data_IF_341790004333
#
_entry.id   IF_341790004333
#
_cell.length_a   1.000
_cell.length_b   1.000
_cell.length_c   1.000
_cell.angle_alpha   90.00
_cell.angle_beta   90.00
_cell.angle_gamma   90.00
#
_symmetry.space_group_name_H-M   'P 1'
#
loop_
_entity.id
_entity.type
_entity.pdbx_description
1 polymer ?
#
# COMPACT_ATOMS: atom_id res chain seq x y z
N UNK A 1 10.07 4.22 -9.97
CA UNK A 1 11.07 4.11 -8.81
C UNK A 1 10.24 3.26 -7.74
N UNK A 2 11.32 2.31 -6.89
CA UNK A 2 10.50 1.65 -5.73
C UNK A 2 10.33 2.37 -4.79
N UNK A 3 9.35 1.75 -3.67
CA UNK A 3 8.90 2.32 -2.84
C UNK A 3 9.00 1.25 -1.25
N UNK A 4 9.08 0.13 -1.29
CA UNK A 4 8.91 -0.90 -0.57
C UNK A 4 9.89 -2.16 -1.45
N UNK A 5 10.49 -2.62 -0.15
CA UNK A 5 10.95 -3.91 -0.20
C UNK A 5 10.86 -4.64 0.94
N UNK A 6 10.40 -6.43 0.93
CA UNK A 6 10.31 -7.22 1.90
C UNK A 6 11.45 -8.20 1.50
N UNK A 7 11.29 -9.16 2.72
CA UNK A 7 12.51 -10.28 2.15
C UNK A 7 12.13 -11.67 3.34
N UNK A 8 11.62 -12.52 2.43
CA UNK A 8 10.77 -13.69 2.89
C UNK A 8 11.64 -14.54 4.34
N UNK A 9 11.28 -15.47 4.58
CA UNK A 9 12.16 -15.97 5.86
C UNK A 9 13.05 -17.16 5.39
N UNK A 10 13.13 -17.27 3.91
CA UNK A 10 13.89 -18.02 2.98
C UNK A 10 14.67 -16.67 1.88
N UNK A 11 14.74 -15.68 2.31
CA UNK A 11 15.88 -14.50 2.03
C UNK A 11 15.60 -14.62 0.61
N UNK A 12 13.95 -14.67 -0.52
CA UNK A 12 13.36 -14.55 -1.18
C UNK A 12 12.65 -12.95 -1.11
N UNK A 13 13.30 -12.02 -2.14
CA UNK A 13 13.27 -9.93 -2.03
C UNK A 13 12.14 -10.14 -2.51
N UNK A 14 11.06 -8.92 -2.49
CA UNK A 14 10.47 -8.51 -3.51
C UNK A 14 9.96 -6.80 -3.18
N UNK A 15 9.67 -6.31 -4.41
CA UNK A 15 9.85 -5.12 -4.31
C UNK A 15 8.84 -4.40 -5.06
N UNK A 16 7.93 -3.18 -5.25
CA UNK A 16 7.05 -2.93 -5.50
C UNK A 16 7.33 -1.40 -6.21
N UNK A 17 6.50 -0.94 -7.07
CA UNK A 17 6.85 0.00 -7.98
C UNK A 17 5.36 0.35 -8.30
N UNK A 18 4.89 1.82 -7.20
CA UNK A 18 3.74 2.02 -7.79
C UNK A 18 3.66 3.17 -9.00
N UNK A 19 2.56 3.19 -9.54
CA UNK A 19 2.96 4.09 -11.50
C UNK A 19 2.12 5.27 -11.20
N UNK A 20 3.15 6.04 -10.62
CA UNK A 20 3.13 7.44 -10.26
C UNK A 20 3.17 8.20 -11.55
N UNK A 21 3.52 8.09 -12.81
CA UNK A 21 3.86 8.60 -13.71
C UNK A 21 5.61 8.02 -14.52
N UNK A 22 5.96 7.03 -13.75
CA UNK A 22 7.26 6.98 -14.43
C UNK A 22 6.56 5.36 -14.96
N UNK A 23 7.36 5.01 -16.21
CA UNK A 23 7.61 4.08 -17.01
C UNK A 23 7.24 2.37 -16.27
N UNK A 24 6.46 2.05 -16.29
CA UNK A 24 6.20 1.18 -14.85
C UNK A 24 6.00 -0.64 -15.42
N UNK A 25 6.60 -1.37 -15.89
CA UNK A 25 6.72 -2.89 -16.78
C UNK A 25 5.77 -3.78 -15.68
N UNK A 26 6.20 -3.60 -14.06
CA UNK A 26 5.20 -4.85 -13.16
C UNK A 26 5.48 -3.72 -11.99
N UNK A 27 4.05 -3.87 -11.67
CA UNK A 27 3.57 -3.02 -9.88
C UNK A 27 4.54 -3.89 -8.69
N UNK A 28 4.45 -5.23 -9.04
CA UNK A 28 5.13 -6.19 -8.13
C UNK A 28 6.39 -7.00 -8.92
N UNK A 29 7.73 -6.70 -8.04
CA UNK A 29 8.38 -8.19 -8.44
C UNK A 29 9.63 -8.79 -7.26
N UNK A 30 9.40 -10.26 -7.41
CA UNK A 30 10.32 -10.88 -7.36
C UNK A 30 12.11 -10.87 -7.53
N UNK A 31 12.95 -10.82 -6.71
CA UNK A 31 14.40 -10.89 -7.15
C UNK A 31 14.70 -12.11 -7.89
N UNK A 32 15.08 -12.60 -9.01
CA UNK A 32 15.52 -13.92 -9.51
C UNK A 32 16.81 -13.45 -9.70
N UNK A 33 18.17 -13.64 -9.08
CA UNK A 33 19.81 -13.96 -9.76
C UNK A 33 19.79 -12.05 -9.77
N UNK A 34 19.21 -11.74 -8.75
CA UNK A 34 19.60 -10.11 -8.49
C UNK A 34 18.66 -9.22 -9.50
N UNK A 35 18.21 -9.62 -10.62
CA UNK A 35 17.09 -9.08 -11.70
C UNK A 35 15.59 -9.45 -10.70
N UNK A 36 14.88 -7.62 -11.15
CA UNK A 36 13.84 -7.85 -10.33
C UNK A 36 12.57 -8.66 -12.13
N UNK A 37 12.05 -9.66 -11.38
CA UNK A 37 10.48 -10.22 -12.29
C UNK A 37 9.24 -9.96 -11.83
N UNK A 38 8.50 -9.94 -12.70
CA UNK A 38 6.97 -9.73 -12.72
C UNK A 38 6.22 -10.51 -11.10
N UNK A 39 5.77 -10.43 -10.06
CA UNK A 39 5.22 -11.36 -9.13
C UNK A 39 3.93 -10.90 -8.81
N UNK A 40 2.98 -11.97 -8.27
CA UNK A 40 3.47 -13.43 -8.56
C UNK A 40 2.92 -13.97 -9.44
N UNK A 41 2.23 -13.51 -10.48
CA UNK A 41 1.72 -14.08 -12.00
C UNK A 41 1.91 -12.58 -12.65
N UNK A 42 2.61 -12.56 -13.70
CA UNK A 42 2.70 -11.64 -14.81
C UNK A 42 1.41 -11.03 -15.45
N UNK A 43 0.12 -11.88 -15.87
CA UNK A 43 -1.31 -11.39 -16.08
C UNK A 43 -1.76 -10.76 -15.18
N UNK A 44 -1.88 -11.06 -13.67
CA UNK A 44 -2.79 -10.30 -12.39
C UNK A 44 -1.28 -9.03 -12.52
N UNK A 45 -0.31 -9.01 -12.64
CA UNK A 45 0.80 -7.22 -12.63
C UNK A 45 0.34 -6.49 -13.40
N UNK A 46 0.10 -7.34 -14.89
CA UNK A 46 -0.72 -5.83 -15.31
C UNK A 46 -1.97 -5.35 -15.20
N UNK A 47 -1.45 -3.58 -15.62
CA UNK A 47 -2.78 -2.99 -15.36
C UNK A 47 -3.95 -3.34 -15.97
N UNK A 48 -5.88 -3.37 -15.47
CA UNK A 48 -6.10 -3.67 -16.28
C UNK A 48 -7.84 -2.72 -15.67
N UNK A 49 -8.13 -1.43 -16.75
CA UNK A 49 -9.24 -0.87 -15.98
C UNK A 49 -10.78 -1.36 -16.07
N UNK A 50 -10.62 -2.51 -17.42
CA UNK A 50 -12.09 -3.67 -16.70
C UNK A 50 -12.12 -4.25 -15.84
N UNK A 51 -10.82 -4.75 -15.55
CA UNK A 51 -10.98 -5.49 -14.42
C UNK A 51 -10.18 -5.46 -13.01
N UNK A 52 -10.79 -4.38 -12.59
CA UNK A 52 -9.65 -3.56 -11.26
C UNK A 52 -9.71 -4.68 -10.05
N UNK A 53 -10.42 -5.36 -9.73
CA UNK A 53 -10.44 -6.40 -9.28
C UNK A 53 -9.38 -8.16 -9.32
N UNK A 54 -9.03 -8.21 -10.41
CA UNK A 54 -8.35 -9.45 -11.17
C UNK A 54 -7.07 -8.91 -11.35
N UNK A 55 -6.64 -6.97 -11.27
CA UNK A 55 -5.58 -6.68 -11.85
C UNK A 55 -5.17 -6.00 -10.70
N UNK A 56 -3.53 -5.85 -10.72
CA UNK A 56 -2.78 -4.92 -9.83
C UNK A 56 -3.17 -3.59 -10.31
N UNK A 57 -2.91 -2.70 -9.92
CA UNK A 57 -3.36 -0.68 -10.44
C UNK A 57 -2.00 -0.13 -10.00
N UNK A 58 -2.00 -0.30 -9.13
CA UNK A 58 -0.68 0.41 -8.40
C UNK A 58 -0.39 0.21 -6.74
N UNK A 59 0.55 -0.54 -7.08
CA UNK A 59 1.06 -1.19 -5.63
C UNK A 59 1.80 -0.14 -4.89
N UNK A 60 1.49 0.23 -3.66
CA UNK A 60 2.35 0.87 -2.93
C UNK A 60 3.29 -0.03 -1.73
N UNK A 61 2.75 -0.81 -1.24
CA UNK A 61 3.21 -1.50 -0.22
C UNK A 61 3.45 -3.19 -0.57
N UNK A 62 4.29 -3.57 0.08
CA UNK A 62 4.71 -5.50 -0.16
C UNK A 62 5.49 -5.41 1.08
N UNK A 63 4.56 -6.15 2.09
CA UNK A 63 5.29 -6.70 3.22
C UNK A 63 4.63 -8.70 3.33
N UNK A 64 5.99 -9.03 3.75
CA UNK A 64 5.97 -10.35 4.63
C UNK A 64 5.48 -10.99 5.31
N UNK A 65 4.56 -11.17 5.81
CA UNK A 65 4.15 -11.58 7.06
C UNK A 65 4.57 -12.71 8.06
N UNK A 66 4.59 -12.71 9.33
CA UNK A 66 5.13 -13.90 10.38
C UNK A 66 4.85 -14.88 10.46
N UNK A 67 3.96 -15.12 9.27
CA UNK A 67 3.36 -16.58 8.55
C UNK A 67 4.49 -17.43 7.37
N UNK A 68 5.11 -16.12 6.58
CA UNK A 68 5.62 -16.47 5.61
C UNK A 68 4.70 -16.36 4.33
N UNK A 69 3.66 -15.17 4.62
CA UNK A 69 2.87 -14.98 3.66
C UNK A 69 3.19 -13.77 2.89
N UNK A 70 3.23 -13.17 1.15
CA UNK A 70 3.50 -11.78 0.89
C UNK A 70 2.22 -11.63 0.57
N UNK A 71 2.34 -9.94 1.59
CA UNK A 71 0.91 -9.42 1.06
C UNK A 71 1.33 -8.27 0.16
N UNK A 72 1.14 -8.15 -0.57
CA UNK A 72 0.25 -6.82 -1.84
C UNK A 72 -0.64 -5.84 -1.30
N UNK A 73 -0.50 -4.66 -0.85
CA UNK A 73 -1.36 -3.64 -1.04
C UNK A 73 -1.16 -2.79 -2.21
N UNK A 74 -2.37 -2.72 -3.34
CA UNK A 74 -2.80 -1.68 -4.27
C UNK A 74 -3.31 -0.72 -3.83
N UNK A 75 -3.25 0.47 -4.10
CA UNK A 75 -4.01 1.54 -3.60
C UNK A 75 -5.31 1.94 -4.70
N UNK A 76 -4.99 0.71 -5.62
CA UNK A 76 -5.99 0.97 -7.01
C UNK A 76 -5.98 2.71 -7.70
N UNK A 77 -4.46 3.39 -7.49
CA UNK A 77 -5.00 4.82 -8.07
C UNK A 77 -3.95 5.33 -8.80
N UNK A 78 -4.18 4.83 -9.65
CA UNK A 78 -2.69 4.82 -10.55
C UNK A 78 -2.61 6.63 -11.01
N UNK A 79 -1.06 7.54 -11.12
CA UNK A 79 -1.24 8.87 -11.27
C UNK A 79 -1.69 9.60 -10.29
N UNK A 80 -2.22 9.48 -9.06
CA UNK A 80 -3.11 9.86 -7.78
C UNK A 80 -4.42 10.05 -8.35
N UNK A 81 -4.71 9.70 -9.64
CA UNK A 81 -5.96 10.13 -10.01
C UNK A 81 -7.24 9.64 -8.80
N UNK A 82 -7.30 9.06 -7.96
CA UNK A 82 -8.42 8.30 -7.59
C UNK A 82 -8.98 7.12 -7.64
N UNK A 83 -9.53 6.35 -6.89
CA UNK A 83 -9.71 4.91 -7.12
C UNK A 83 -11.04 4.39 -7.22
N UNK A 84 -11.35 3.37 -7.81
CA UNK A 84 -12.86 2.76 -8.29
C UNK A 84 -12.94 1.52 -7.15
N UNK A 85 -14.20 1.11 -6.99
CA UNK A 85 -14.41 -0.12 -5.96
C UNK A 85 -13.39 -1.37 -7.03
N UNK A 86 -13.08 -2.03 -6.29
CA UNK A 86 -12.14 -3.33 -6.89
C UNK A 86 -10.70 -2.91 -6.89
N UNK A 87 -10.09 -1.32 -7.00
CA UNK A 87 -8.87 -1.47 -7.44
C UNK A 87 -8.31 -1.25 -6.25
N UNK A 88 -8.28 -0.58 -4.89
CA UNK A 88 -7.86 -0.31 -4.11
C UNK A 88 -7.98 -2.01 -3.36
N UNK A 89 -7.10 -2.85 -2.90
CA UNK A 89 -7.14 -4.12 -2.55
C UNK A 89 -5.99 -4.43 -1.92
N UNK A 90 -6.14 -5.47 -0.90
CA UNK A 90 -4.89 -6.11 -0.12
C UNK A 90 -5.40 -7.85 -0.49
N UNK A 91 -3.58 -7.80 -1.21
CA UNK A 91 -3.25 -9.49 -1.68
C UNK A 91 -2.35 -10.47 -1.00
N UNK A 92 -3.11 -11.56 -0.64
CA UNK A 92 -2.08 -12.58 -0.13
C UNK A 92 -1.73 -13.75 -1.44
N UNK A 93 -0.33 -13.92 -1.42
CA UNK A 93 0.48 -14.79 -1.89
C UNK A 93 1.14 -16.07 -0.85
N UNK A 94 0.76 -17.11 -1.19
CA UNK A 94 1.16 -18.33 -0.34
C UNK A 94 2.18 -18.40 -0.75
N UNK A 95 3.66 -17.76 -0.41
CA UNK A 95 5.02 -18.45 -0.71
C UNK A 95 5.88 -20.02 -1.07
N UNK A 96 4.63 -20.57 -0.63
CA UNK A 96 5.42 -21.83 -0.88
C UNK A 96 4.73 -22.60 -2.07
N UNK A 97 4.00 -21.78 -2.31
CA UNK A 97 3.00 -22.57 -3.70
C UNK A 97 3.33 -21.13 -4.94
N UNK A 98 3.45 -20.16 -4.68
CA UNK A 98 3.68 -19.04 -5.06
C UNK A 98 1.95 -18.43 -6.02
N UNK A 99 0.89 -18.75 -4.98
CA UNK A 99 -0.71 -18.93 -5.81
C UNK A 99 -0.82 -17.67 -4.68
N UNK A 100 -1.50 -16.81 -5.43
CA UNK A 100 -2.87 -15.88 -4.59
C UNK A 100 -3.72 -16.76 -4.16
N UNK A 101 -4.05 -16.67 -2.79
CA UNK A 101 -5.00 -17.21 -1.60
C UNK A 101 -5.68 -16.78 -1.08
N UNK A 102 -5.76 -15.31 -1.18
CA UNK A 102 -6.65 -14.66 -0.52
C UNK A 102 -6.25 -12.68 -1.61
N UNK A 103 -8.01 -11.88 -1.39
CA UNK A 103 -8.03 -10.58 -2.65
C UNK A 103 -8.86 -10.45 -1.32
N UNK A 104 -8.82 -9.12 -0.55
CA UNK A 104 -9.68 -8.55 -0.01
C UNK A 104 -9.67 -7.15 -0.64
N UNK A 105 -10.65 -6.96 -1.13
CA UNK A 105 -11.54 -5.85 -1.18
C UNK A 105 -12.10 -4.41 -0.53
N UNK A 106 -11.63 -3.38 -0.67
CA UNK A 106 -11.93 -2.79 0.42
C UNK A 106 -13.98 -1.91 -0.35
N UNK A 107 -14.88 -1.73 0.72
CA UNK A 107 -15.61 -1.38 0.23
C UNK A 107 -15.37 0.21 0.53
N UNK A 108 -16.22 1.41 -0.57
CA UNK A 108 -16.14 2.71 -0.35
C UNK A 108 -15.99 3.50 0.28
N UNK A 109 -17.35 2.94 1.47
CA UNK A 109 -16.95 3.76 2.81
C UNK A 109 -15.82 3.41 3.55
N UNK A 110 -15.30 2.67 3.14
CA UNK A 110 -13.70 2.55 4.13
C UNK A 110 -12.56 3.15 3.37
N UNK A 111 -12.62 2.31 2.12
CA UNK A 111 -11.73 3.38 1.47
C UNK A 111 -12.34 4.33 -0.14
N UNK A 112 -12.97 5.51 0.52
CA UNK A 112 -13.24 6.65 -0.53
C UNK A 112 -12.66 6.83 -1.72
N UNK A 113 -12.94 7.34 -2.64
CA UNK A 113 -11.69 7.00 -4.11
C UNK A 113 -11.00 8.60 -4.06
N UNK A 114 -10.44 9.42 -3.15
CA UNK A 114 -9.74 10.01 -2.69
C UNK A 114 -8.84 9.62 -1.80
N UNK A 115 -8.89 8.36 -1.11
CA UNK A 115 -7.68 7.59 -0.19
C UNK A 115 -6.54 7.18 -0.86
N UNK A 116 -5.60 7.00 -0.42
CA UNK A 116 -4.52 6.51 -0.72
C UNK A 116 -4.12 5.41 0.09
N UNK A 117 -4.22 4.40 0.42
CA UNK A 117 -3.69 3.39 1.31
C UNK A 117 -2.07 2.91 1.56
N UNK A 118 -1.40 3.34 1.48
CA UNK A 118 -0.01 3.57 1.83
C UNK A 118 1.04 2.44 2.14
N UNK A 119 1.27 2.00 3.62
CA UNK A 119 1.79 1.43 4.38
C UNK A 119 0.78 0.17 5.09
N UNK A 120 1.36 -1.04 4.99
CA UNK A 120 0.78 -2.11 6.16
C UNK A 120 1.69 -2.98 7.01
N UNK A 121 1.09 -3.28 8.21
CA UNK A 121 1.16 -3.44 9.12
C UNK A 121 0.74 -5.31 9.79
N UNK A 122 0.90 -6.42 9.61
CA UNK A 122 0.01 -7.49 10.25
C UNK A 122 0.52 -7.91 11.53
N UNK A 123 -0.42 -8.03 12.42
CA UNK A 123 -0.88 -8.24 14.17
C UNK A 123 -1.11 -10.42 13.85
N UNK A 124 -0.49 -11.21 13.55
CA UNK A 124 -1.13 -12.57 13.43
C UNK A 124 -1.69 -12.96 14.78
N UNK A 125 -1.53 -12.24 16.13
CA UNK A 125 -1.75 -12.37 17.25
C UNK A 125 -3.75 -11.83 17.98
N UNK A 126 -3.65 -11.19 17.00
CA UNK A 126 -5.15 -10.55 17.28
C UNK A 126 -6.22 -10.65 15.92
N UNK A 127 -7.61 -11.52 16.54
CA UNK A 127 -7.76 -12.24 15.81
C UNK A 127 -8.01 -13.63 15.11
N UNK A 128 -8.93 -14.16 14.83
CA UNK A 128 -8.69 -15.63 13.97
C UNK A 128 -7.18 -15.81 13.07
N UNK A 129 -7.21 -15.17 11.98
CA UNK A 129 -6.65 -15.35 11.05
C UNK A 129 -5.24 -13.84 11.02
N UNK A 130 -5.30 -13.64 12.54
CA UNK A 130 -4.76 -11.86 12.59
C UNK A 130 -5.15 -10.75 12.03
N UNK A 131 -5.17 -9.71 12.44
CA UNK A 131 -5.09 -8.08 12.20
C UNK A 131 -4.23 -7.63 11.36
N UNK A 132 -4.81 -6.61 10.10
CA UNK A 132 -3.67 -5.89 9.26
C UNK A 132 -4.32 -4.72 9.62
N UNK A 133 -3.23 -3.36 9.64
CA UNK A 133 -3.32 -2.30 10.06
C UNK A 133 -2.63 -1.49 8.99
N UNK A 134 -3.40 -0.50 8.28
CA UNK A 134 -3.25 0.03 6.83
C UNK A 134 -3.29 1.91 6.91
N UNK A 135 -2.16 2.67 6.72
CA UNK A 135 -2.62 3.81 6.27
C UNK A 135 -2.64 4.53 5.74
N UNK A 136 -3.76 5.35 5.74
CA UNK A 136 -4.42 5.63 4.47
C UNK A 136 -3.92 7.76 4.47
N UNK A 137 -2.90 7.69 3.14
CA UNK A 137 -2.17 8.99 3.29
C UNK A 137 -3.35 9.94 2.54
N UNK A 138 -4.17 9.52 1.78
CA UNK A 138 -4.81 10.27 0.94
C UNK A 138 -6.37 10.88 1.71
N UNK A 139 -7.30 11.70 1.07
CA UNK A 139 -8.65 12.16 1.65
C UNK A 139 -8.42 12.64 3.06
N UNK A 140 -9.52 11.80 4.11
CA UNK A 140 -9.31 12.75 5.42
C UNK A 140 -8.00 12.40 6.29
N UNK A 141 -7.29 11.22 5.60
CA UNK A 141 -6.52 10.08 6.46
C UNK A 141 -6.95 9.04 6.96
N UNK A 142 -6.21 8.69 8.19
CA UNK A 142 -6.72 7.72 9.25
C UNK A 142 -5.78 6.49 8.78
N UNK A 143 -6.53 5.51 9.64
CA UNK A 143 -5.92 3.99 9.61
C UNK A 143 -6.94 3.06 9.15
N UNK A 144 -7.11 2.72 8.36
CA UNK A 144 -8.08 1.42 7.76
C UNK A 144 -7.48 0.07 8.59
N UNK A 145 -8.24 -0.86 9.16
CA UNK A 145 -7.98 -1.81 9.98
C UNK A 145 -8.99 -3.10 9.44
N UNK A 146 -8.00 -4.06 9.01
CA UNK A 146 -8.92 -5.19 8.64
C UNK A 146 -8.54 -6.65 8.86
N UNK A 147 -9.87 -7.36 9.40
CA UNK A 147 -9.84 -8.34 9.94
C UNK A 147 -9.11 -9.50 8.90
N UNK A 148 -8.04 -10.22 9.03
CA UNK A 148 -7.98 -11.43 7.90
C UNK A 148 -8.82 -12.33 8.02
N UNK A 149 -9.26 -12.82 8.86
CA UNK A 149 -10.31 -14.07 8.78
C UNK A 149 -11.21 -14.04 7.86
N UNK A 150 -11.90 -12.77 8.31
CA UNK A 150 -13.39 -12.62 7.52
C UNK A 150 -13.06 -11.61 5.76
N UNK A 151 -11.90 -10.83 6.20
CA UNK A 151 -11.77 -9.97 4.94
C UNK A 151 -12.61 -8.45 5.44
N UNK A 152 -13.18 -7.84 6.84
CA UNK A 152 -14.01 -7.18 6.87
C UNK A 152 -12.82 -6.13 7.46
N UNK A 153 -13.24 -5.11 6.39
CA UNK A 153 -12.43 -3.76 7.04
C UNK A 153 -13.11 -2.57 7.64
N UNK A 154 -12.77 -1.60 8.19
CA UNK A 154 -13.36 -0.48 8.90
C UNK A 154 -12.03 0.69 9.11
N UNK A 155 -12.60 1.83 9.50
CA UNK A 155 -11.74 3.22 9.57
C UNK A 155 -11.58 3.57 10.69
N UNK A 156 -9.96 3.57 11.23
CA UNK A 156 -9.96 4.76 12.72
C UNK A 156 -9.47 5.84 12.06
N UNK A 157 -9.38 6.74 13.56
CA UNK A 157 -8.64 8.03 13.49
C UNK A 157 -8.85 8.84 11.94
N UNK A 158 -9.95 8.72 11.37
CA UNK A 158 -10.45 9.29 10.16
C UNK A 158 -10.37 10.72 10.75
N UNK A 159 -9.65 11.76 9.94
CA UNK A 159 -9.63 13.47 10.70
C UNK A 159 -8.78 13.64 11.87
N UNK A 160 -8.32 12.73 12.45
CA UNK A 160 -7.63 13.06 14.02
C UNK A 160 -6.32 13.67 13.72
N UNK A 161 -5.83 14.88 14.51
CA UNK A 161 -4.92 15.56 14.38
C UNK A 161 -3.48 14.93 14.12
N UNK A 162 -3.64 13.72 14.91
CA UNK A 162 -2.43 12.77 15.01
C UNK A 162 -2.38 12.19 13.26
N UNK A 163 -3.28 11.65 12.53
CA UNK A 163 -3.27 11.32 11.64
C UNK A 163 -3.30 12.47 10.11
N UNK A 164 -3.46 13.28 10.57
CA UNK A 164 -3.28 14.90 9.46
C UNK A 164 -2.13 15.29 9.26
N UNK A 165 -1.69 15.72 8.27
CA UNK A 165 -0.68 16.88 8.07
C UNK A 165 -0.17 17.34 9.39
N UNK A 166 1.09 17.91 9.21
CA UNK A 166 1.59 19.48 10.01
C UNK A 166 1.66 20.31 9.09
N UNK A 167 0.21 21.35 9.33
CA UNK A 167 0.46 22.57 8.34
C UNK A 167 1.76 23.40 8.39
N UNK A 168 2.60 23.17 9.71
CA UNK A 168 3.68 23.69 9.90
C UNK A 168 5.03 23.02 8.97
N UNK A 169 5.21 21.74 8.47
CA UNK A 169 5.92 21.20 7.88
C UNK A 169 6.48 21.90 6.85
N UNK A 170 7.60 22.26 6.60
CA UNK A 170 8.48 22.04 5.31
C UNK A 170 9.61 21.30 5.08
N UNK A 171 9.68 20.15 4.30
CA UNK A 171 10.88 19.24 4.13
C UNK A 171 11.54 20.09 3.23
N UNK A 172 12.85 20.32 3.45
CA UNK A 172 14.27 20.70 2.56
C UNK A 172 14.96 19.43 2.44
N UNK A 173 14.92 19.53 1.06
CA UNK A 173 16.20 18.29 0.71
C UNK A 173 17.05 18.90 0.11
N UNK A 174 18.65 18.87 0.34
CA UNK A 174 19.52 19.45 -0.66
C UNK A 174 19.76 20.99 -0.27
N UNK A 175 19.04 21.45 0.69
CA UNK A 175 18.56 22.76 0.87
C UNK A 175 17.64 23.88 0.00
N UNK A 176 16.93 22.76 -0.66
CA UNK A 176 15.92 23.40 -1.50
C UNK A 176 14.45 23.01 -0.86
N UNK A 177 13.66 24.05 -0.60
CA UNK A 177 12.25 23.48 -0.03
C UNK A 177 11.14 22.83 -1.07
N UNK A 178 11.03 21.59 -0.58
CA UNK A 178 10.27 20.62 -1.07
C UNK A 178 8.78 20.86 -1.73
N UNK A 179 8.59 21.47 -2.69
CA UNK A 179 6.88 22.12 -2.78
C UNK A 179 6.36 21.13 -4.23
N UNK A 180 4.91 21.12 -3.80
CA UNK A 180 4.43 20.32 -5.44
C UNK A 180 4.21 21.69 -6.01
N UNK A 181 4.44 21.22 -7.44
CA UNK A 181 4.48 22.51 -8.65
C UNK A 181 3.86 22.56 -9.81
N UNK A 182 2.50 22.16 -9.35
CA UNK A 182 1.58 22.42 -10.33
C UNK A 182 1.91 22.93 -11.95
N UNK A 183 1.33 22.24 -12.91
CA UNK A 183 1.98 22.88 -14.37
C UNK A 183 1.12 24.29 -14.39
N UNK A 184 1.83 25.38 -14.96
CA UNK A 184 0.81 26.40 -14.94
C UNK A 184 -0.01 26.86 -13.49
N UNK A 185 0.84 26.55 -12.70
CA UNK A 185 0.18 26.83 -11.00
C UNK A 185 0.96 27.63 -10.51
N UNK A 186 0.65 28.04 -9.15
CA UNK A 186 1.85 28.38 -8.03
C UNK A 186 2.10 27.06 -7.18
N UNK A 187 3.39 27.48 -6.89
CA UNK A 187 3.77 26.41 -5.53
C UNK A 187 3.02 25.70 -4.68
N UNK A 188 2.60 25.06 -4.29
CA UNK A 188 2.24 24.62 -2.97
C UNK A 188 3.14 23.76 -1.87
N UNK A 189 2.74 23.42 -0.52
CA UNK A 189 3.42 22.89 0.48
C UNK A 189 2.77 21.24 -0.16
N UNK A 190 3.52 20.10 0.26
CA UNK A 190 3.85 18.81 0.04
C UNK A 190 2.77 18.62 1.69
N UNK A 191 1.40 18.12 1.59
CA UNK A 191 1.27 17.95 2.50
C UNK A 191 0.91 16.46 2.54
N UNK A 192 1.08 15.43 3.95
CA UNK A 192 1.15 14.17 3.44
C UNK A 192 0.68 13.78 5.20
N UNK A 193 -0.27 12.94 5.70
CA UNK A 193 -0.85 12.90 6.66
C UNK A 193 -0.50 11.66 7.50
N UNK A 194 -0.98 10.35 7.71
CA UNK A 194 -0.88 9.08 8.00
C UNK A 194 0.53 8.41 7.32
N UNK A 195 1.40 8.18 6.95
CA UNK A 195 1.94 7.28 6.00
C UNK A 195 2.49 6.54 6.03
N UNK A 196 3.83 6.08 6.52
CA UNK A 196 4.80 5.37 7.80
C UNK A 196 3.88 4.45 8.54
N UNK A 197 4.09 2.96 8.93
CA UNK A 197 3.79 2.27 10.17
C UNK A 197 4.41 1.04 9.91
N UNK A 198 4.62 0.85 12.01
CA UNK A 198 5.11 -0.09 12.31
C UNK A 198 4.16 -0.64 13.23
N UNK A 199 5.09 -1.88 13.53
CA UNK A 199 4.26 -2.83 14.88
C UNK A 199 5.06 -2.68 15.51
N UNK A 200 5.33 -2.46 16.93
CA UNK A 200 6.10 -2.88 18.02
C UNK A 200 6.66 -4.61 18.04
N UNK A 201 7.56 -5.19 18.59
CA UNK A 201 7.71 -6.87 18.55
C UNK A 201 6.80 -7.65 19.21
N UNK A 202 6.23 -6.38 20.43
CA UNK A 202 5.55 -7.27 21.27
C UNK A 202 3.83 -7.05 21.00
N UNK A 203 3.23 -6.44 19.81
CA UNK A 203 2.42 -5.81 19.49
C UNK A 203 1.67 -4.88 20.25
N UNK A 204 2.14 -4.11 21.13
CA UNK A 204 1.37 -3.55 22.20
C UNK A 204 1.48 -2.01 21.49
N UNK A 205 1.98 -1.44 20.60
CA UNK A 205 2.07 -0.46 19.70
C UNK A 205 2.25 -0.65 18.81
N UNK A 206 1.56 0.55 18.01
CA UNK A 206 1.44 0.61 16.77
C UNK A 206 1.88 1.99 16.28
#
# INVERSE_FOLDING_TARGET
MPTGVTVSRRGRIFVNFPRWGDDVPFTVAGLRGGKPVAYSDAEVNRQDASDLAGHLQSVQSVVVDGADRLWILDTGSPLFAGSSYGGPKLVAVDLRTDRIVRKILFPPEVVPANSYPNDVRFDLRRGAEGTAFITDSGGSNGVIVVDLATGRSWRRLTGHPSALPDKQFLPVIEGEPFMVRPAGGEPTYYETGSDGIALSADGTRL
#
